data_IF_807914348649
#
_entry.id   IF_807914348649
#
_cell.length_a   1.000
_cell.length_b   1.000
_cell.length_c   1.000
_cell.angle_alpha   90.00
_cell.angle_beta   90.00
_cell.angle_gamma   90.00
#
_symmetry.space_group_name_H-M   'P 1'
#
loop_
_entity.id
_entity.type
_entity.pdbx_description
1 polymer ?
#
# COMPACT_ATOMS: atom_id res chain seq x y z
N UNK A 1 1.15 19.77 29.20
CA UNK A 1 1.91 19.18 28.12
C UNK A 1 1.25 18.00 27.84
N UNK A 2 0.39 18.56 26.61
CA UNK A 2 -0.29 17.37 25.91
C UNK A 2 0.67 17.09 24.66
N UNK A 3 0.42 16.02 24.92
CA UNK A 3 1.52 15.16 23.82
C UNK A 3 0.07 15.08 22.65
N UNK A 4 0.44 15.88 21.54
CA UNK A 4 -0.27 15.36 20.20
C UNK A 4 0.08 13.93 19.68
N UNK A 5 -1.30 13.57 20.30
CA UNK A 5 -1.36 12.11 19.54
C UNK A 5 -0.97 11.81 18.06
N UNK A 6 -0.41 11.26 17.79
CA UNK A 6 -0.12 11.56 16.18
C UNK A 6 -0.98 10.62 15.85
N UNK A 7 -1.67 11.20 14.71
CA UNK A 7 -2.54 10.32 14.27
C UNK A 7 -2.01 9.25 13.18
N UNK A 8 -2.87 8.21 13.67
CA UNK A 8 -2.70 6.57 12.92
C UNK A 8 -2.52 6.55 11.52
N UNK A 9 -3.32 7.32 10.98
CA UNK A 9 -2.98 7.63 9.63
C UNK A 9 -2.26 7.99 8.88
N UNK A 10 -1.31 8.20 9.65
CA UNK A 10 -0.19 8.46 8.49
C UNK A 10 0.78 7.33 8.02
N UNK A 11 0.85 7.36 6.59
CA UNK A 11 1.66 6.13 6.03
C UNK A 11 2.91 5.84 6.24
N UNK A 12 3.63 6.68 7.55
CA UNK A 12 4.62 6.37 7.87
C UNK A 12 4.30 5.25 8.92
N UNK A 13 2.95 5.28 10.11
CA UNK A 13 3.09 4.12 10.71
C UNK A 13 3.33 2.87 10.51
N UNK A 14 2.90 2.46 9.62
CA UNK A 14 2.91 0.93 9.13
C UNK A 14 4.34 0.77 8.72
N UNK A 15 5.52 1.44 9.04
CA UNK A 15 6.61 1.11 9.03
C UNK A 15 7.21 0.41 9.91
N UNK A 16 6.30 1.17 11.38
CA UNK A 16 6.79 0.48 12.61
C UNK A 16 5.42 0.45 13.67
N UNK A 17 4.42 -0.50 13.14
CA UNK A 17 3.15 -0.52 13.91
C UNK A 17 3.24 -1.04 15.08
N UNK A 18 4.48 -1.87 15.70
CA UNK A 18 4.48 -2.45 17.19
C UNK A 18 5.49 -1.08 18.07
N UNK A 19 6.25 -0.68 17.08
CA UNK A 19 6.34 1.31 18.40
C UNK A 19 5.59 1.43 18.49
N UNK A 20 4.55 1.70 17.78
CA UNK A 20 3.50 2.93 18.12
C UNK A 20 2.95 2.71 19.48
N UNK A 21 2.08 3.78 19.83
CA UNK A 21 1.26 3.81 21.13
C UNK A 21 0.05 3.14 21.15
N UNK A 22 -0.27 2.39 20.32
CA UNK A 22 -1.58 1.87 19.70
C UNK A 22 -1.46 1.05 18.88
N UNK A 23 -0.85 -0.08 19.19
CA UNK A 23 -0.88 -0.90 17.82
C UNK A 23 -1.93 -1.79 17.09
N UNK A 24 -2.86 -2.13 17.88
CA UNK A 24 -4.41 -2.45 17.51
C UNK A 24 -5.42 -1.69 16.68
N UNK A 25 -4.59 -0.22 16.65
CA UNK A 25 -5.81 0.85 15.83
C UNK A 25 -5.90 0.99 14.79
N UNK A 26 -4.11 -0.02 14.41
CA UNK A 26 -3.59 0.01 12.60
C UNK A 26 -4.13 -1.40 12.15
N UNK A 27 -4.81 -2.60 13.50
CA UNK A 27 -5.27 -3.02 12.66
C UNK A 27 -6.81 -2.80 12.48
N UNK A 28 -7.51 -2.12 13.05
CA UNK A 28 -8.56 -1.48 12.96
C UNK A 28 -8.89 -0.48 11.04
N UNK A 29 -7.67 0.54 11.11
CA UNK A 29 -7.58 1.00 10.07
C UNK A 29 -7.11 0.11 8.70
N UNK A 30 -6.80 -1.02 8.81
CA UNK A 30 -6.81 -1.61 7.77
C UNK A 30 -8.29 -2.35 7.57
N UNK A 31 -9.05 -2.83 8.34
CA UNK A 31 -10.08 -3.49 8.16
C UNK A 31 -11.08 -2.21 7.80
N UNK A 32 -11.32 -1.09 8.34
CA UNK A 32 -12.00 -0.12 7.25
C UNK A 32 -11.64 0.17 5.96
N UNK A 33 -10.23 0.12 5.85
CA UNK A 33 -9.85 0.70 4.34
C UNK A 33 -10.01 -1.20 3.47
N UNK A 34 -10.64 -1.99 4.05
CA UNK A 34 -10.81 -3.27 3.18
C UNK A 34 -11.99 -3.38 2.83
N UNK A 35 -12.84 -2.57 3.72
CA UNK A 35 -14.55 -2.62 3.58
C UNK A 35 -14.70 -1.46 2.38
N UNK A 36 -13.78 -0.76 1.99
CA UNK A 36 -14.12 0.39 1.03
C UNK A 36 -14.17 0.12 -0.38
N UNK A 37 -15.35 0.29 -1.08
CA UNK A 37 -15.52 -0.52 -2.49
C UNK A 37 -13.96 -0.43 -3.05
N UNK A 38 -13.66 0.70 -3.83
CA UNK A 38 -12.29 0.75 -4.55
C UNK A 38 -11.13 -0.52 -3.77
N UNK A 39 -10.90 -0.62 -2.39
CA UNK A 39 -10.14 -1.80 -1.98
C UNK A 39 -10.42 -3.20 -2.33
N UNK A 40 -11.60 -3.42 -1.77
CA UNK A 40 -12.37 -4.37 -2.29
C UNK A 40 -12.60 -4.62 -3.50
N UNK A 41 -12.53 -3.77 -4.16
CA UNK A 41 -12.29 -4.58 -5.66
C UNK A 41 -11.28 -4.59 -6.52
N UNK A 42 -10.18 -3.52 -6.25
CA UNK A 42 -8.71 -3.71 -6.77
C UNK A 42 -7.94 -5.03 -5.92
N UNK A 43 -8.15 -5.31 -4.92
CA UNK A 43 -8.20 -6.48 -4.19
C UNK A 43 -8.45 -8.26 -4.82
N UNK A 44 -10.10 -7.45 -5.12
CA UNK A 44 -10.46 -9.00 -5.96
C UNK A 44 -10.07 -9.10 -7.24
N UNK A 45 -9.05 -7.64 -7.82
CA UNK A 45 -8.66 -8.27 -9.24
C UNK A 45 -6.96 -9.08 -9.24
N UNK A 46 -6.31 -8.60 -7.87
CA UNK A 46 -5.28 -9.26 -7.46
C UNK A 46 -5.19 -10.57 -6.66
N UNK A 47 -6.27 -11.10 -6.66
CA UNK A 47 -6.94 -12.71 -5.82
C UNK A 47 -7.02 -13.59 -7.22
N UNK A 48 -7.48 -12.66 -8.46
CA UNK A 48 -7.95 -13.55 -10.12
C UNK A 48 -6.87 -13.75 -10.70
N UNK A 49 -5.72 -12.42 -10.28
CA UNK A 49 -4.48 -13.22 -10.98
C UNK A 49 -3.44 -13.74 -10.19
N UNK A 50 -3.58 -14.45 -9.06
CA UNK A 50 -2.97 -15.46 -8.15
C UNK A 50 -3.77 -16.33 -8.34
N UNK A 51 -5.14 -16.47 -8.43
CA UNK A 51 -5.62 -18.00 -8.44
C UNK A 51 -5.22 -18.92 -9.78
N UNK A 52 -4.62 -18.60 -11.05
CA UNK A 52 -3.85 -19.88 -11.67
C UNK A 52 -2.73 -20.38 -11.13
N UNK A 53 -2.52 -19.71 -9.35
CA UNK A 53 -1.57 -20.81 -8.59
C UNK A 53 -2.45 -21.79 -8.32
N UNK A 54 -3.69 -22.17 -8.09
CA UNK A 54 -4.24 -23.05 -7.06
C UNK A 54 -4.04 -24.49 -8.17
N UNK A 55 -4.29 -25.34 -7.49
CA UNK A 55 -4.55 -25.87 -5.84
C UNK A 55 -3.23 -25.65 -5.06
N UNK A 56 -2.12 -24.70 -5.35
CA UNK A 56 -0.72 -24.82 -4.40
C UNK A 56 -0.78 -24.03 -3.66
N UNK A 57 0.59 -23.81 -2.85
CA UNK A 57 0.34 -23.05 -1.75
C UNK A 57 1.18 -21.42 -2.37
N UNK A 58 0.31 -20.64 -1.81
CA UNK A 58 0.74 -18.97 -2.17
C UNK A 58 0.93 -18.01 -0.71
N UNK A 59 2.30 -17.34 -0.83
CA UNK A 59 2.70 -16.41 0.12
C UNK A 59 2.20 -15.15 -0.42
N UNK A 60 1.84 -14.47 1.17
CA UNK A 60 1.19 -13.24 0.89
C UNK A 60 2.33 -12.53 2.12
N UNK A 61 3.04 -11.49 1.08
CA UNK A 61 4.23 -10.28 2.02
C UNK A 61 3.81 -9.31 2.17
N UNK A 62 3.72 -8.80 3.50
CA UNK A 62 3.59 -7.81 4.18
C UNK A 62 1.66 -7.59 4.22
N UNK A 63 1.34 -9.12 4.82
CA UNK A 63 -0.03 -9.37 4.44
C UNK A 63 -0.90 -8.83 5.59
N UNK A 64 -0.39 -7.84 6.70
CA UNK A 64 -1.13 -7.06 7.49
C UNK A 64 -2.24 -7.90 8.21
N UNK A 65 -3.76 -7.19 7.69
CA UNK A 65 -4.59 -7.95 9.22
C UNK A 65 -5.02 -9.53 8.22
N UNK A 66 -4.07 -10.17 7.05
CA UNK A 66 -4.37 -11.50 6.51
C UNK A 66 -5.86 -11.27 5.93
N UNK A 67 -7.12 -10.34 5.59
CA UNK A 67 -7.82 -10.18 5.42
C UNK A 67 -7.92 -10.79 3.93
N UNK A 68 -7.12 -10.15 2.97
CA UNK A 68 -6.84 -10.73 1.84
C UNK A 68 -6.38 -11.81 1.29
N UNK A 69 -5.68 -12.64 2.13
CA UNK A 69 -5.41 -13.99 2.09
C UNK A 69 -6.43 -14.92 2.75
N UNK A 70 -7.32 -14.21 4.10
CA UNK A 70 -8.25 -15.37 3.84
C UNK A 70 -9.18 -15.70 2.91
N UNK A 71 -9.76 -14.21 2.08
CA UNK A 71 -10.54 -14.53 1.17
C UNK A 71 -10.10 -15.06 -0.35
N UNK A 72 -8.75 -15.04 -0.54
CA UNK A 72 -7.82 -15.73 -1.46
C UNK A 72 -8.07 -17.35 -0.93
N UNK A 73 -7.76 -17.86 0.51
CA UNK A 73 -8.21 -19.49 0.38
C UNK A 73 -9.30 -19.57 0.40
N UNK A 74 -10.91 -18.53 0.87
CA UNK A 74 -11.99 -19.23 0.81
C UNK A 74 -12.78 -19.19 -0.91
N UNK A 75 -12.36 -18.26 -1.45
CA UNK A 75 -12.91 -18.37 -2.94
C UNK A 75 -12.09 -19.50 -3.94
N UNK A 76 -10.60 -19.62 -3.73
CA UNK A 76 -9.80 -20.37 -4.97
C UNK A 76 -9.54 -21.61 -4.30
N UNK A 77 -9.28 -21.74 -2.76
CA UNK A 77 -8.93 -23.41 -2.44
C UNK A 77 -7.30 -22.90 -2.29
N UNK A 78 -6.36 -22.08 -2.41
CA UNK A 78 -5.12 -21.93 -2.37
C UNK A 78 -5.22 -21.66 -0.95
N UNK A 79 -3.93 -22.65 -0.46
CA UNK A 79 -3.13 -22.72 0.57
C UNK A 79 -2.35 -21.42 1.30
N UNK A 80 -2.98 -20.74 2.00
CA UNK A 80 -2.11 -19.31 2.27
C UNK A 80 -0.81 -19.68 3.57
N UNK A 81 -0.10 -18.56 2.91
CA UNK A 81 0.83 -18.55 4.24
C UNK A 81 1.19 -17.16 4.08
N UNK A 82 1.25 -16.20 5.43
CA UNK A 82 1.53 -14.86 5.53
C UNK A 82 2.34 -14.39 6.10
N UNK A 83 2.90 -13.15 5.97
CA UNK A 83 4.34 -13.11 6.60
C UNK A 83 4.27 -11.26 7.18
N UNK A 84 4.26 -10.87 7.67
CA UNK A 84 4.36 -9.36 8.20
C UNK A 84 5.43 -9.02 9.14
N UNK A 85 6.11 -8.19 9.04
CA UNK A 85 7.42 -7.39 9.57
C UNK A 85 7.07 -7.31 11.27
N UNK A 86 5.40 -6.87 11.37
CA UNK A 86 4.66 -6.56 12.05
C UNK A 86 4.34 -7.71 13.23
N UNK A 87 4.22 -8.39 14.71
CA UNK A 87 4.13 -8.86 15.59
C UNK A 87 2.60 -8.58 15.76
N UNK A 88 1.93 -7.15 15.83
CA UNK A 88 0.48 -6.98 15.90
C UNK A 88 -0.12 -7.45 14.83
N UNK A 89 0.44 -7.23 13.32
CA UNK A 89 -0.67 -7.94 12.28
C UNK A 89 -0.50 -9.58 11.76
N UNK A 90 0.49 -10.31 12.71
CA UNK A 90 0.90 -11.40 12.51
C UNK A 90 -0.45 -12.16 13.11
N UNK A 91 -0.42 -12.10 14.49
CA UNK A 91 -1.08 -11.99 15.54
C UNK A 91 -2.69 -11.83 15.04
N UNK A 92 -2.99 -10.70 14.44
CA UNK A 92 -4.23 -10.31 13.83
C UNK A 92 -4.82 -11.44 12.76
N UNK A 93 -3.61 -11.67 11.52
CA UNK A 93 -4.06 -12.74 10.74
C UNK A 93 -4.07 -14.01 11.08
N UNK A 94 -3.39 -14.30 12.30
CA UNK A 94 -3.52 -15.60 13.10
C UNK A 94 -5.16 -16.10 13.61
N UNK A 95 -5.56 -14.63 14.19
CA UNK A 95 -6.95 -14.87 14.64
C UNK A 95 -7.82 -14.64 13.86
N UNK A 96 -7.76 -14.45 12.70
CA UNK A 96 -8.56 -14.86 11.33
C UNK A 96 -8.57 -16.28 11.31
N UNK A 97 -7.96 -17.38 11.32
CA UNK A 97 -7.29 -18.64 10.83
C UNK A 97 -6.65 -19.33 9.69
N UNK A 98 -5.55 -17.82 9.84
CA UNK A 98 -4.26 -18.41 8.93
C UNK A 98 -3.17 -18.73 10.20
N UNK A 99 -3.55 -20.15 10.28
CA UNK A 99 -2.37 -20.81 10.87
C UNK A 99 -1.39 -20.48 10.99
N UNK A 100 -0.80 -20.47 9.21
CA UNK A 100 0.64 -20.31 8.60
C UNK A 100 1.09 -18.93 8.33
N UNK A 101 1.37 -18.11 9.92
CA UNK A 101 1.05 -16.65 10.12
C UNK A 101 3.02 -16.20 10.32
N UNK A 102 3.79 -15.98 10.23
CA UNK A 102 4.77 -15.72 10.74
C UNK A 102 5.33 -13.60 11.04
N UNK A 103 5.79 -13.95 11.97
CA UNK A 103 7.15 -12.57 11.47
C UNK A 103 8.17 -12.58 10.66
N UNK A 104 8.71 -11.80 9.63
CA UNK A 104 9.67 -11.83 8.71
C UNK A 104 9.84 -10.92 8.15
N UNK A 105 11.29 -10.22 7.69
CA UNK A 105 11.27 -9.12 6.68
C UNK A 105 11.16 -9.71 5.33
N UNK A 106 10.44 -9.00 4.49
CA UNK A 106 10.42 -8.95 3.33
C UNK A 106 11.77 -9.25 2.32
N UNK A 107 12.82 -8.69 2.78
CA UNK A 107 13.85 -8.48 2.02
C UNK A 107 14.57 -10.22 2.56
N UNK A 108 14.12 -10.75 3.45
CA UNK A 108 15.10 -12.11 3.88
C UNK A 108 14.11 -13.15 4.68
N UNK A 109 13.53 -13.51 3.16
CA UNK A 109 11.93 -14.80 3.56
C UNK A 109 12.58 -15.83 4.05
N UNK A 110 12.04 -16.41 5.28
CA UNK A 110 12.20 -17.84 5.96
C UNK A 110 12.09 -18.86 5.30
N UNK A 111 12.16 -19.26 3.95
CA UNK A 111 11.46 -19.69 3.11
C UNK A 111 12.53 -20.63 2.37
N UNK A 112 12.71 -21.45 1.98
CA UNK A 112 13.41 -22.30 1.05
C UNK A 112 12.79 -21.76 -0.14
N UNK A 113 13.73 -22.09 -1.72
CA UNK A 113 13.54 -21.65 -3.16
C UNK A 113 12.41 -22.40 -3.42
N UNK A 114 11.64 -21.91 -4.77
CA UNK A 114 10.47 -22.86 -5.27
C UNK A 114 9.58 -23.17 -4.01
N UNK A 115 9.10 -22.76 -3.12
CA UNK A 115 8.09 -23.14 -2.54
C UNK A 115 7.01 -23.19 -2.46
N UNK A 116 6.46 -22.03 -2.86
CA UNK A 116 5.31 -21.39 -3.74
C UNK A 116 4.96 -21.68 -5.10
N UNK A 117 3.52 -21.62 -4.98
CA UNK A 117 3.16 -21.84 -6.48
C UNK A 117 3.15 -20.13 -6.78
N UNK A 118 2.73 -19.56 -6.20
CA UNK A 118 2.65 -17.51 -6.25
C UNK A 118 3.00 -17.20 -4.83
N UNK A 119 3.30 -15.76 -5.48
CA UNK A 119 3.42 -15.03 -3.82
C UNK A 119 2.94 -13.55 -4.55
N UNK A 120 2.37 -12.73 -3.35
CA UNK A 120 1.69 -11.48 -3.86
C UNK A 120 2.54 -10.45 -2.47
N UNK A 121 2.14 -9.23 -3.08
CA UNK A 121 2.72 -7.88 -2.20
C UNK A 121 1.59 -7.01 -2.78
N UNK A 122 0.82 -6.36 -1.03
CA UNK A 122 -0.14 -4.99 -1.76
C UNK A 122 -0.04 -4.20 -0.50
N UNK A 123 0.62 -3.14 -1.23
CA UNK A 123 0.76 -1.81 -0.50
C UNK A 123 1.80 -1.99 0.24
N UNK A 124 2.99 -3.06 -0.11
CA UNK A 124 4.35 -3.33 1.01
C UNK A 124 5.69 -2.63 0.39
N UNK A 125 5.88 -2.81 -1.10
CA UNK A 125 7.12 -2.34 -1.57
C UNK A 125 7.57 -0.61 -1.41
N UNK A 126 6.38 0.12 -0.90
CA UNK A 126 6.19 1.43 -0.96
C UNK A 126 6.89 1.99 0.44
N UNK A 127 6.90 1.33 1.20
CA UNK A 127 7.73 1.04 2.78
C UNK A 127 8.58 1.10 3.07
N UNK A 128 9.25 -0.35 2.27
CA UNK A 128 11.13 -0.90 2.23
C UNK A 128 11.95 0.05 1.99
N UNK A 129 12.93 -0.75 2.99
CA UNK A 129 14.17 -0.07 2.68
C UNK A 129 15.08 -0.32 1.52
N UNK A 130 14.82 -1.52 0.86
CA UNK A 130 15.18 -2.05 -0.15
C UNK A 130 13.67 -2.79 -0.60
N UNK A 131 13.32 -2.64 -1.74
CA UNK A 131 12.11 -3.05 -2.46
C UNK A 131 13.04 -4.23 -3.14
N UNK A 132 13.74 -3.91 -3.93
CA UNK A 132 14.22 -5.08 -5.28
C UNK A 132 14.98 -6.28 -4.25
N UNK A 133 15.48 -6.19 -3.16
CA UNK A 133 15.82 -7.79 -2.30
C UNK A 133 14.27 -8.22 -1.90
N UNK A 134 13.38 -7.46 -1.85
CA UNK A 134 12.09 -8.15 -1.53
C UNK A 134 11.30 -9.09 -2.33
N UNK A 135 11.68 -7.97 -3.92
CA UNK A 135 11.29 -9.03 -5.29
C UNK A 135 11.71 -10.20 -5.49
N UNK A 136 12.95 -9.97 -5.44
CA UNK A 136 14.19 -10.80 -5.40
C UNK A 136 13.90 -12.02 -4.82
N UNK A 137 13.68 -11.83 -3.29
CA UNK A 137 13.11 -13.31 -2.01
C UNK A 137 11.63 -13.71 -2.95
N UNK A 138 10.92 -12.75 -3.24
CA UNK A 138 9.14 -13.08 -3.60
C UNK A 138 9.79 -14.62 -4.84
N UNK A 139 10.71 -13.76 -5.69
CA UNK A 139 11.18 -14.76 -6.86
C UNK A 139 11.37 -15.64 -5.98
N UNK A 140 12.95 -16.42 -5.75
CA UNK A 140 13.30 -17.38 -5.00
C UNK A 140 12.49 -18.33 -4.61
N UNK A 141 11.46 -17.57 -3.89
CA UNK A 141 10.54 -18.66 -3.04
C UNK A 141 9.61 -19.22 -3.40
N UNK A 142 9.05 -19.02 -5.17
CA UNK A 142 8.63 -19.10 -5.85
C UNK A 142 8.60 -19.89 -6.89
N UNK A 143 8.39 -20.98 -7.12
CA UNK A 143 8.29 -21.94 -8.44
C UNK A 143 8.30 -21.68 -9.64
N UNK A 144 9.51 -22.04 -9.95
CA UNK A 144 9.54 -22.30 -11.87
C UNK A 144 8.16 -21.79 -12.71
N UNK A 145 7.14 -21.39 -13.42
CA UNK A 145 5.61 -21.35 -13.66
C UNK A 145 5.26 -21.19 -12.68
N UNK A 146 5.30 -20.34 -11.37
CA UNK A 146 4.54 -19.71 -10.43
C UNK A 146 4.38 -18.21 -10.46
N UNK A 147 3.38 -17.90 -9.62
CA UNK A 147 2.78 -16.40 -10.19
C UNK A 147 3.14 -15.31 -8.75
N UNK A 148 3.92 -14.06 -9.68
CA UNK A 148 3.98 -12.96 -9.05
C UNK A 148 3.00 -11.84 -8.97
N UNK A 149 2.52 -11.42 -8.24
CA UNK A 149 1.52 -10.13 -8.43
C UNK A 149 1.64 -9.14 -7.35
N UNK A 150 1.79 -7.57 -7.67
CA UNK A 150 2.41 -6.70 -7.59
C UNK A 150 1.38 -5.59 -7.14
N UNK A 151 0.91 -4.73 -6.03
CA UNK A 151 -0.19 -3.74 -6.07
C UNK A 151 0.55 -2.56 -4.85
N UNK A 152 0.72 -1.14 -5.52
CA UNK A 152 0.81 -0.30 -4.58
C UNK A 152 0.26 1.60 -5.98
N UNK A 153 0.24 1.96 -4.77
CA UNK A 153 -0.76 3.33 -5.47
C UNK A 153 1.14 4.29 -5.93
N UNK A 154 1.09 4.85 -7.12
CA UNK A 154 2.21 5.56 -7.50
C UNK A 154 1.43 7.28 -7.18
N UNK A 155 2.52 7.65 -6.37
CA UNK A 155 1.84 8.99 -5.80
C UNK A 155 2.36 10.16 -6.70
N UNK A 156 3.32 9.77 -8.02
CA UNK A 156 3.34 10.83 -9.44
C UNK A 156 2.06 10.88 -10.03
N UNK A 157 1.52 9.67 -9.95
CA UNK A 157 -0.51 10.02 -10.60
C UNK A 157 -1.23 10.74 -9.67
N UNK A 158 -1.21 11.38 -8.39
CA UNK A 158 -1.87 12.25 -7.85
C UNK A 158 -2.33 13.38 -8.68
N UNK A 159 -3.50 13.70 -8.92
CA UNK A 159 -4.67 15.02 -8.69
C UNK A 159 -5.00 15.46 -7.71
N UNK A 160 -5.61 16.82 -7.49
CA UNK A 160 -6.34 17.55 -6.60
C UNK A 160 -7.09 18.77 -7.33
N UNK A 161 -8.28 18.82 -7.52
CA UNK A 161 -9.19 19.57 -7.75
C UNK A 161 -9.34 20.99 -7.05
N UNK A 162 -8.09 22.16 -7.43
CA UNK A 162 -8.68 23.78 -6.34
C UNK A 162 -7.73 24.09 -7.40
N UNK A 163 -8.34 25.82 -7.77
CA UNK A 163 -8.03 26.76 -8.29
C UNK A 163 -6.36 27.02 -8.48
N UNK A 164 -5.77 27.12 -7.74
CA UNK A 164 -3.94 27.00 -7.67
C UNK A 164 -3.53 25.52 -7.56
N UNK A 165 -3.13 25.37 -8.94
CA UNK A 165 -2.73 23.80 -9.40
C UNK A 165 -1.49 23.97 -8.81
N UNK A 166 -0.31 25.41 -9.04
CA UNK A 166 0.71 25.24 -8.29
C UNK A 166 0.97 24.55 -7.04
N UNK A 167 0.17 25.30 -6.39
CA UNK A 167 0.33 25.13 -4.81
C UNK A 167 -0.12 23.42 -4.35
N UNK A 168 -1.01 23.15 -5.36
CA UNK A 168 -1.81 21.68 -5.76
C UNK A 168 -0.34 20.63 -5.49
N UNK A 169 0.15 20.81 -6.81
CA UNK A 169 1.21 20.18 -7.65
C UNK A 169 2.51 20.15 -6.33
N UNK A 170 2.95 20.81 -5.74
CA UNK A 170 4.16 21.33 -4.62
C UNK A 170 3.81 20.70 -3.48
N UNK A 171 2.76 20.65 -3.25
CA UNK A 171 2.20 19.54 -1.69
C UNK A 171 1.70 17.83 -2.61
N UNK A 172 1.53 17.54 -3.18
CA UNK A 172 1.68 16.55 -3.86
C UNK A 172 2.50 15.94 -4.28
N UNK A 173 3.56 16.99 -4.67
CA UNK A 173 5.01 16.25 -4.80
C UNK A 173 5.43 15.64 -3.65
N UNK A 174 5.42 17.03 -2.64
CA UNK A 174 6.00 16.79 -1.11
C UNK A 174 5.79 15.09 -0.34
N UNK A 175 4.46 15.56 -0.87
CA UNK A 175 3.96 14.09 -0.11
C UNK A 175 4.63 12.88 -1.00
N UNK A 176 4.94 12.20 -2.48
CA UNK A 176 5.28 11.59 -3.38
C UNK A 176 6.63 11.04 -2.80
N UNK A 177 7.71 12.39 -3.02
CA UNK A 177 8.81 12.22 -2.37
C UNK A 177 9.43 12.26 -0.67
N UNK A 178 8.81 12.03 0.07
CA UNK A 178 8.68 12.52 1.82
C UNK A 178 7.95 11.59 2.46
N UNK A 179 6.77 11.48 1.89
CA UNK A 179 5.83 10.42 2.78
C UNK A 179 6.14 9.18 3.09
N UNK A 180 6.85 8.85 2.08
CA UNK A 180 6.88 7.35 1.75
C UNK A 180 8.54 7.38 1.37
N UNK A 181 8.90 5.84 2.16
CA UNK A 181 10.27 5.63 1.30
C UNK A 181 9.75 5.37 -0.33
N UNK A 182 9.62 4.95 -1.07
CA UNK A 182 9.24 4.41 -2.69
C UNK A 182 7.55 4.89 -3.15
N UNK A 183 7.12 6.33 -2.76
CA UNK A 183 6.19 6.70 -3.50
C UNK A 183 5.60 6.61 -4.76
N UNK A 184 6.80 6.59 -5.19
CA UNK A 184 6.94 6.57 -6.51
C UNK A 184 7.57 5.25 -7.97
N UNK A 185 7.00 4.53 -6.91
CA UNK A 185 7.48 3.18 -7.20
C UNK A 185 6.92 2.20 -8.21
N UNK A 186 5.39 2.33 -8.16
CA UNK A 186 4.82 1.13 -8.36
C UNK A 186 4.79 1.37 -10.03
N UNK A 187 4.69 2.37 -10.94
CA UNK A 187 4.87 2.30 -12.51
C UNK A 187 6.39 1.34 -12.62
N UNK A 188 7.53 0.82 -12.04
CA UNK A 188 8.68 0.72 -11.94
C UNK A 188 8.56 -0.75 -12.20
N UNK A 189 7.26 -1.44 -11.10
CA UNK A 189 7.22 -2.89 -10.84
C UNK A 189 7.35 -3.70 -12.18
N UNK A 190 6.42 -3.71 -13.30
CA UNK A 190 7.09 -4.32 -14.15
C UNK A 190 8.54 -4.05 -14.94
N UNK A 191 9.11 -3.52 -14.94
CA UNK A 191 10.58 -2.99 -15.14
C UNK A 191 11.27 -3.96 -14.40
N UNK A 192 11.53 -3.92 -12.93
CA UNK A 192 11.42 -4.86 -11.81
C UNK A 192 11.52 -6.12 -11.92
N UNK A 193 10.30 -6.96 -12.63
CA UNK A 193 10.32 -8.40 -12.82
C UNK A 193 10.61 -8.71 -13.99
N UNK A 194 11.02 -7.91 -15.21
CA UNK A 194 11.36 -8.31 -16.43
C UNK A 194 12.76 -8.22 -16.17
N UNK A 195 13.59 -7.14 -15.01
CA UNK A 195 14.98 -7.05 -14.92
C UNK A 195 15.38 -8.52 -14.62
N UNK A 196 14.24 -9.16 -13.28
CA UNK A 196 14.65 -10.12 -12.34
C UNK A 196 14.34 -11.37 -13.45
N UNK A 197 13.97 -11.44 -14.45
CA UNK A 197 13.95 -12.56 -15.52
C UNK A 197 12.74 -12.70 -15.96
N UNK A 198 11.59 -12.69 -15.20
CA UNK A 198 10.28 -12.86 -14.99
C UNK A 198 9.54 -12.75 -16.64
N UNK A 199 8.85 -13.66 -17.22
CA UNK A 199 7.94 -13.87 -18.17
C UNK A 199 6.58 -12.98 -17.78
N UNK A 200 5.58 -12.95 -19.69
CA UNK A 200 4.34 -12.34 -19.19
C UNK A 200 3.88 -11.36 -18.20
N UNK A 201 4.60 -10.39 -18.29
CA UNK A 201 4.97 -9.09 -17.09
C UNK A 201 3.94 -8.72 -17.91
N UNK A 202 2.65 -8.23 -17.21
CA UNK A 202 1.44 -7.53 -17.28
C UNK A 202 1.20 -6.50 -16.41
N UNK A 203 1.04 -5.08 -16.29
CA UNK A 203 0.53 -4.06 -15.79
C UNK A 203 -0.47 -3.49 -16.02
N UNK A 204 -1.51 -3.38 -15.39
CA UNK A 204 -3.17 -2.81 -15.06
C UNK A 204 -3.27 -2.12 -14.27
N UNK A 205 -3.45 -0.45 -14.48
CA UNK A 205 -4.18 0.13 -13.41
C UNK A 205 -5.72 0.15 -12.68
N UNK A 206 -5.67 0.79 -11.68
CA UNK A 206 -6.67 1.05 -11.08
C UNK A 206 -7.37 2.55 -10.44
N UNK A 207 -7.75 3.69 -10.33
CA UNK A 207 -7.61 4.80 -9.90
C UNK A 207 -8.76 5.02 -8.72
N UNK A 208 -8.44 5.66 -7.38
CA UNK A 208 -9.31 5.85 -6.64
C UNK A 208 -9.09 7.35 -6.60
N UNK A 209 -10.89 7.43 -6.33
CA UNK A 209 -11.09 8.71 -6.04
C UNK A 209 -12.11 8.92 -5.16
N UNK A 210 -11.71 9.79 -4.68
CA UNK A 210 -11.81 10.87 -3.48
C UNK A 210 -12.58 12.12 -3.56
N UNK A 211 -14.21 12.18 -3.27
CA UNK A 211 -15.01 13.01 -3.32
C UNK A 211 -15.80 13.19 -2.09
N UNK A 212 -15.50 12.15 -1.23
CA UNK A 212 -15.77 12.68 0.08
C UNK A 212 -15.06 13.22 0.98
N UNK A 213 -15.46 14.61 1.37
CA UNK A 213 -14.59 15.66 2.17
C UNK A 213 -13.93 15.19 3.53
N UNK A 214 -14.70 14.20 4.05
CA UNK A 214 -13.55 13.64 5.60
C UNK A 214 -12.78 12.93 5.49
N UNK A 215 -12.41 12.51 4.21
CA UNK A 215 -10.88 12.11 3.42
C UNK A 215 -10.01 12.67 3.96
N UNK A 216 -10.07 13.98 3.38
CA UNK A 216 -9.24 15.12 3.76
C UNK A 216 -8.19 15.03 4.58
N UNK A 217 -8.77 14.47 5.81
CA UNK A 217 -7.40 14.40 7.19
C UNK A 217 -7.74 13.28 7.55
N UNK A 218 -8.76 12.70 7.46
CA UNK A 218 -8.89 10.95 8.02
C UNK A 218 -8.53 9.89 7.38
N UNK A 219 -8.12 10.14 6.06
CA UNK A 219 -7.38 9.13 4.80
C UNK A 219 -6.63 9.75 4.27
N UNK A 220 -6.51 10.72 4.01
CA UNK A 220 -5.41 10.99 2.93
C UNK A 220 -4.25 11.71 3.52
N UNK A 221 -4.84 13.17 4.53
CA UNK A 221 -3.79 13.94 5.68
C UNK A 221 -3.22 14.93 4.71
N UNK A 222 -4.17 15.69 3.86
CA UNK A 222 -3.54 16.59 2.78
C UNK A 222 -2.62 17.68 3.71
N UNK A 223 -4.13 18.40 4.58
CA UNK A 223 -3.53 19.42 5.52
C UNK A 223 -2.15 19.17 6.35
N UNK A 224 -1.86 17.78 6.42
CA UNK A 224 -0.65 17.62 7.43
C UNK A 224 0.53 18.24 6.71
N UNK A 225 -0.22 16.98 5.34
CA UNK A 225 1.47 16.93 4.44
C UNK A 225 1.53 18.83 4.28
N UNK A 226 0.70 19.82 3.64
CA UNK A 226 1.34 20.89 3.33
C UNK A 226 2.32 21.93 5.01
N UNK A 227 1.33 21.21 5.81
CA UNK A 227 1.94 21.92 6.97
C UNK A 227 3.17 21.31 7.81
N UNK A 228 3.78 19.89 7.14
CA UNK A 228 4.88 19.29 7.33
C UNK A 228 5.77 19.81 6.22
N UNK A 229 5.80 20.32 5.16
CA UNK A 229 5.98 20.56 4.19
C UNK A 229 6.87 22.07 4.55
N UNK A 230 5.69 22.69 4.84
CA UNK A 230 6.43 24.27 5.56
C UNK A 230 6.92 23.76 6.90
N UNK A 231 6.73 22.94 7.85
CA UNK A 231 7.79 23.01 8.47
C UNK A 231 9.34 22.31 8.36
N UNK A 232 9.19 21.61 7.08
CA UNK A 232 10.82 21.03 7.05
C UNK A 232 11.29 22.21 5.72
N UNK A 233 10.56 23.39 5.63
CA UNK A 233 11.15 24.62 4.84
C UNK A 233 11.23 23.99 3.39
N UNK A 234 10.06 23.70 2.95
CA UNK A 234 10.11 22.52 1.39
C UNK A 234 8.99 23.49 0.78
N UNK A 235 8.33 24.38 1.53
CA UNK A 235 7.02 25.62 1.02
C UNK A 235 6.78 26.21 1.87
N UNK A 236 6.71 27.32 1.38
CA UNK A 236 6.77 28.80 2.36
C UNK A 236 5.00 28.84 3.18
N UNK A 237 5.61 29.25 4.48
CA UNK A 237 4.33 28.90 5.35
C UNK A 237 2.94 29.60 4.55
N UNK A 238 2.89 30.64 3.82
CA UNK A 238 2.09 31.43 3.47
C UNK A 238 1.29 30.45 2.21
N UNK A 239 1.97 29.85 1.58
CA UNK A 239 1.64 28.80 0.77
C UNK A 239 0.86 27.69 1.27
N UNK A 240 1.21 27.02 2.30
CA UNK A 240 0.78 26.06 3.05
C UNK A 240 -0.65 26.45 3.33
N UNK A 241 -0.85 27.24 3.58
CA UNK A 241 -1.97 27.81 4.49
C UNK A 241 -2.78 28.54 3.14
N UNK A 242 -2.61 28.74 1.91
CA UNK A 242 -3.17 29.00 0.83
C UNK A 242 -3.69 27.42 0.22
N UNK A 243 -3.24 26.53 0.36
CA UNK A 243 -3.56 25.35 0.10
C UNK A 243 -4.44 24.82 1.12
N UNK A 244 -4.61 25.28 2.26
CA UNK A 244 -5.72 24.59 3.40
C UNK A 244 -6.98 25.85 3.21
N UNK A 245 -6.45 26.73 2.58
CA UNK A 245 -7.88 27.39 2.15
C UNK A 245 -8.52 27.60 0.42
N UNK A 246 -7.67 27.11 -0.13
CA UNK A 246 -7.80 26.06 -1.50
C UNK A 246 -8.80 25.00 -1.41
N UNK A 247 -8.37 24.31 -0.54
CA UNK A 247 -9.26 22.23 -0.07
C UNK A 247 -10.53 23.08 0.61
N UNK A 248 -10.27 23.92 1.57
CA UNK A 248 -11.95 24.19 1.70
C UNK A 248 -12.80 25.41 0.85
N UNK A 249 -12.45 25.95 -0.27
CA UNK A 249 -12.88 26.43 -0.86
C UNK A 249 -13.67 25.67 -1.66
N UNK A 250 -13.24 24.06 -2.31
CA UNK A 250 -13.38 23.53 -3.11
C UNK A 250 -14.53 22.47 -2.28
N UNK A 251 -14.52 22.52 -1.25
CA UNK A 251 -15.32 21.66 0.08
C UNK A 251 -16.34 22.39 -0.28
N UNK A 252 -16.76 23.85 0.23
CA UNK A 252 -17.59 24.51 -0.01
C UNK A 252 -18.84 24.55 -1.27
N UNK A 253 -17.85 24.65 -2.45
CA UNK A 253 -18.21 24.13 -3.93
C UNK A 253 -18.44 22.98 -4.23
N UNK A 254 -18.87 22.07 -3.22
CA UNK A 254 -18.98 20.43 -3.99
C UNK A 254 -18.32 20.49 -4.85
N UNK A 255 -16.78 20.83 -5.35
CA UNK A 255 -16.13 20.43 -5.82
C UNK A 255 -14.52 19.76 -5.65
N UNK A 256 -14.70 19.34 -4.43
CA UNK A 256 -13.70 18.49 -3.71
C UNK A 256 -13.70 17.41 -5.07
N UNK A 257 -12.39 16.81 -5.27
CA UNK A 257 -11.51 16.07 -6.05
C UNK A 257 -10.37 15.64 -5.70
N UNK A 258 -9.85 14.19 -5.25
CA UNK A 258 -9.03 13.95 -5.18
C UNK A 258 -8.78 12.59 -5.78
N UNK A 259 -7.67 11.79 -7.06
CA UNK A 259 -7.09 10.74 -7.08
C UNK A 259 -5.86 10.32 -6.61
N UNK A 260 -5.81 9.16 -7.24
CA UNK A 260 -4.46 8.67 -7.11
C UNK A 260 -4.92 7.01 -7.52
N UNK A 261 -3.78 6.77 -8.69
CA UNK A 261 -3.71 5.40 -9.50
C UNK A 261 -2.63 3.93 -8.74
N UNK A 262 -3.05 3.29 -8.32
CA UNK A 262 -2.81 1.60 -8.60
C UNK A 262 -2.27 1.36 -9.33
N UNK A 263 -1.33 0.76 -9.27
CA UNK A 263 -0.48 -0.02 -10.56
C UNK A 263 -0.69 -1.28 -9.71
N UNK A 264 -1.32 -2.42 -10.60
CA UNK A 264 -1.10 -3.85 -10.41
C UNK A 264 -0.64 -4.52 -11.31
N UNK A 265 0.88 -5.38 -10.90
CA UNK A 265 1.87 -6.03 -11.76
C UNK A 265 1.36 -7.33 -11.65
N UNK A 266 1.52 -8.42 -12.49
CA UNK A 266 1.31 -9.55 -12.58
C UNK A 266 2.39 -9.98 -13.22
N UNK A 267 3.47 -11.35 -13.18
CA UNK A 267 4.37 -11.90 -13.67
C UNK A 267 4.69 -13.70 -13.73
N UNK A 268 5.11 -14.45 -14.02
CA UNK A 268 5.51 -15.56 -13.86
C UNK A 268 7.34 -15.81 -14.16
N UNK A 269 7.35 -16.43 -12.91
CA UNK A 269 8.63 -16.97 -12.72
C UNK A 269 9.17 -18.32 -13.27
#
# INVERSE_FOLDING_TARGET
>A
MGGTAQNPRQAHGFVDVDGQDRPDEWVRVLDVLDAEPFYASYKARLRELLAPAAPGRCLDVGAGTGANAVRLADEHGIEMVVVDHAHTMARAARSRGLTRAAVADAARLPFADAMFAGAMADRVLQHLADPWAAVAEMVRVTAPGGRIVLADPDYDTQVLDIDDQDVARAVLRFRADHALRNGTLAHRHAGMLATLGLTDVVAETRTLVVRDPSAVDNVMGLRTWAATAAKRGLLEPARAAEFEAEVDRAIRAGRFLYAVTFFITSAVV
#
